data_IF_854013713831
#
_entry.id   IF_854013713831
#
_cell.length_a   1.000
_cell.length_b   1.000
_cell.length_c   1.000
_cell.angle_alpha   90.00
_cell.angle_beta   90.00
_cell.angle_gamma   90.00
#
_symmetry.space_group_name_H-M   'P 1'
#
loop_
_entity.id
_entity.type
_entity.pdbx_description
1 polymer ?
#
# COMPACT_ATOMS: atom_id res chain seq x y z
N UNK A 1 13.76 19.41 -0.98
CA UNK A 1 12.12 19.80 -1.25
C UNK A 1 12.32 20.96 -2.31
N UNK A 2 14.01 21.38 -2.51
CA UNK A 2 14.09 22.24 -3.61
C UNK A 2 14.00 21.50 -5.19
N UNK A 3 14.92 20.30 -5.29
CA UNK A 3 14.99 20.01 -6.29
C UNK A 3 13.34 19.50 -6.92
N UNK A 4 12.34 18.78 -5.80
CA UNK A 4 11.02 18.15 -5.80
C UNK A 4 10.37 19.35 -6.48
N UNK A 5 10.36 20.70 -5.86
CA UNK A 5 10.01 21.58 -6.30
C UNK A 5 10.61 22.32 -8.11
N UNK A 6 11.82 22.17 -8.10
CA UNK A 6 12.06 22.51 -9.57
C UNK A 6 11.62 21.54 -10.48
N UNK A 7 11.48 20.08 -10.35
CA UNK A 7 10.91 18.97 -10.90
C UNK A 7 9.67 18.87 -11.71
N UNK A 8 8.44 19.77 -10.87
CA UNK A 8 7.07 20.02 -10.96
C UNK A 8 7.05 21.58 -11.74
N UNK A 9 8.08 22.06 -11.20
CA UNK A 9 7.93 23.31 -12.12
C UNK A 9 7.89 22.94 -13.63
N UNK A 10 9.26 22.12 -13.61
CA UNK A 10 9.83 21.65 -15.30
C UNK A 10 8.55 20.58 -15.79
N UNK A 11 7.88 19.58 -15.05
CA UNK A 11 6.86 19.55 -15.66
C UNK A 11 5.62 19.88 -16.07
N UNK A 12 5.29 21.07 -15.06
CA UNK A 12 4.45 22.29 -15.87
C UNK A 12 4.46 22.79 -16.80
N UNK A 13 6.11 23.23 -16.96
CA UNK A 13 6.42 24.12 -18.14
C UNK A 13 6.26 23.19 -19.19
N UNK A 14 6.65 21.35 -19.30
CA UNK A 14 6.12 20.97 -20.34
C UNK A 14 4.34 20.42 -20.45
N UNK A 15 3.89 21.25 -20.21
CA UNK A 15 2.09 20.96 -20.12
C UNK A 15 1.60 19.44 -19.57
N UNK A 16 2.54 18.81 -18.51
CA UNK A 16 1.55 18.03 -17.36
C UNK A 16 0.66 18.67 -16.60
N UNK A 17 0.11 17.46 -16.59
CA UNK A 17 -1.14 18.38 -15.87
C UNK A 17 -1.42 17.34 -14.25
N UNK A 18 -0.62 16.36 -14.38
CA UNK A 18 -1.01 15.36 -13.36
C UNK A 18 0.38 14.52 -13.23
N UNK A 19 0.93 14.10 -12.04
CA UNK A 19 2.28 13.62 -11.44
C UNK A 19 1.64 12.36 -10.90
N UNK A 20 2.69 11.50 -10.56
CA UNK A 20 2.68 10.01 -10.20
C UNK A 20 4.01 10.16 -9.57
N UNK A 21 3.99 10.28 -7.97
CA UNK A 21 4.97 10.30 -7.61
C UNK A 21 5.65 8.83 -7.80
N UNK A 22 6.70 8.45 -7.98
CA UNK A 22 6.91 7.15 -7.86
C UNK A 22 8.12 6.68 -6.89
N UNK A 23 8.48 7.56 -6.08
CA UNK A 23 9.73 7.30 -4.34
C UNK A 23 8.84 6.26 -4.11
N UNK A 24 8.96 5.11 -3.17
CA UNK A 24 8.54 4.34 -2.50
C UNK A 24 8.21 5.02 -1.03
N UNK A 25 9.07 5.83 -0.74
CA UNK A 25 8.63 6.64 0.72
C UNK A 25 8.95 8.38 0.03
N UNK A 26 7.32 8.97 -0.50
CA UNK A 26 7.68 10.30 -0.42
C UNK A 26 7.59 11.02 0.89
N UNK A 27 6.69 11.04 2.02
CA UNK A 27 6.45 11.45 2.43
C UNK A 27 7.57 11.16 3.87
N UNK A 28 8.58 11.81 3.72
CA UNK A 28 9.76 11.76 4.76
C UNK A 28 9.98 13.07 5.53
N UNK A 29 9.23 13.41 7.14
CA UNK A 29 9.03 14.46 7.97
C UNK A 29 8.12 15.51 7.37
N UNK A 30 7.50 16.12 8.65
CA UNK A 30 6.58 17.29 8.34
C UNK A 30 7.62 18.27 7.75
N UNK A 31 8.14 18.60 8.37
CA UNK A 31 8.65 20.12 7.71
C UNK A 31 9.39 19.97 6.19
N UNK A 32 10.14 18.70 6.03
CA UNK A 32 10.48 18.29 3.97
C UNK A 32 8.75 18.65 3.43
N UNK A 33 8.26 17.63 4.46
CA UNK A 33 6.89 17.97 3.20
C UNK A 33 6.02 18.58 2.92
N UNK A 34 5.45 19.98 4.19
CA UNK A 34 4.99 20.83 3.91
C UNK A 34 5.58 21.89 3.39
N UNK A 35 6.88 21.77 3.48
CA UNK A 35 8.01 22.72 2.16
C UNK A 35 7.48 22.51 0.83
N UNK A 36 7.44 21.12 0.47
CA UNK A 36 7.15 21.02 -1.24
C UNK A 36 5.87 21.07 -1.04
N UNK A 37 4.84 20.71 -0.70
CA UNK A 37 3.42 21.28 -0.57
C UNK A 37 3.46 22.85 -1.03
N UNK A 38 3.65 23.37 -0.26
CA UNK A 38 3.98 24.92 -0.61
C UNK A 38 4.18 25.76 -1.80
N UNK A 39 5.35 24.93 -1.61
CA UNK A 39 6.18 25.08 -3.50
C UNK A 39 5.27 24.84 -5.02
N UNK A 40 4.48 23.64 -4.15
CA UNK A 40 4.02 23.33 -5.72
C UNK A 40 2.40 23.58 -5.59
N UNK A 41 1.70 24.00 -4.72
CA UNK A 41 0.56 23.94 -4.51
C UNK A 41 -0.47 25.22 -5.41
N UNK A 42 0.32 26.23 -5.97
CA UNK A 42 0.16 27.37 -7.46
C UNK A 42 -0.01 26.77 -8.57
N UNK A 43 1.03 25.71 -8.82
CA UNK A 43 1.45 24.71 -10.25
C UNK A 43 -0.04 24.43 -10.97
N UNK A 44 -0.92 23.68 -10.46
CA UNK A 44 -1.97 23.69 -10.61
C UNK A 44 -1.86 22.10 -11.73
N UNK A 45 -1.04 21.21 -11.22
CA UNK A 45 -0.68 19.93 -10.99
C UNK A 45 -1.59 19.07 -10.01
N UNK A 46 -2.18 18.14 -10.07
CA UNK A 46 -2.63 17.07 -9.60
C UNK A 46 -1.74 16.07 -9.31
N UNK A 47 -1.37 15.36 -8.28
CA UNK A 47 -0.38 14.94 -8.30
C UNK A 47 -0.92 13.66 -7.05
N UNK A 48 -0.14 12.50 -6.79
CA UNK A 48 -0.46 11.14 -5.75
C UNK A 48 1.10 10.50 -5.68
N UNK A 49 1.06 9.78 -4.58
CA UNK A 49 2.32 9.46 -3.73
C UNK A 49 2.15 8.09 -3.29
N UNK A 50 3.04 7.20 -2.79
CA UNK A 50 3.33 6.30 -2.27
C UNK A 50 3.67 7.09 -0.33
N UNK A 51 3.17 6.34 0.39
CA UNK A 51 3.32 6.70 1.87
C UNK A 51 3.40 5.42 3.05
N UNK A 52 4.08 5.35 4.11
CA UNK A 52 3.94 4.77 5.75
C UNK A 52 2.85 5.45 6.15
N UNK A 53 1.74 4.71 6.91
CA UNK A 53 0.57 4.93 7.82
C UNK A 53 1.44 5.83 8.75
N UNK A 54 2.37 5.80 9.75
CA UNK A 54 2.62 6.05 10.19
C UNK A 54 3.70 7.32 10.24
N UNK A 55 3.92 7.99 9.03
CA UNK A 55 4.38 9.45 8.13
C UNK A 55 3.31 10.05 8.81
N UNK A 56 1.68 9.85 8.45
CA UNK A 56 0.93 10.54 8.29
C UNK A 56 0.52 11.54 9.53
N UNK A 57 0.71 12.25 9.29
CA UNK A 57 -0.16 13.02 10.62
C UNK A 57 -0.86 14.70 9.69
N UNK A 58 -1.82 15.22 10.60
CA UNK A 58 -2.74 16.40 10.17
C UNK A 58 -1.92 17.32 9.36
N UNK A 59 -0.73 17.88 10.24
CA UNK A 59 -0.07 19.39 9.13
C UNK A 59 0.19 18.50 7.73
N UNK A 60 0.62 17.76 7.98
CA UNK A 60 1.05 16.65 6.24
C UNK A 60 0.01 16.65 5.31
N UNK A 61 -1.62 15.85 6.03
CA UNK A 61 -2.06 15.55 5.25
C UNK A 61 -2.85 16.84 4.57
N UNK A 62 -3.00 18.02 5.48
CA UNK A 62 -3.65 18.98 4.95
C UNK A 62 -3.02 19.75 3.97
N UNK A 63 -1.32 19.99 4.10
CA UNK A 63 -0.94 20.80 3.38
C UNK A 63 -0.69 19.39 1.98
N UNK A 64 -0.41 18.71 1.37
CA UNK A 64 -0.86 18.11 0.90
C UNK A 64 -2.35 17.97 -0.36
N UNK A 65 -3.27 18.31 0.64
CA UNK A 65 -4.45 18.33 0.01
C UNK A 65 -4.43 19.70 -0.24
N UNK A 66 -4.21 21.07 -0.24
CA UNK A 66 -3.79 22.16 -0.55
C UNK A 66 -2.97 22.09 -1.63
N UNK A 67 -1.92 21.17 -1.72
CA UNK A 67 -1.33 21.13 -2.70
C UNK A 67 -1.93 20.39 -3.89
N UNK A 68 -3.24 20.04 -3.90
CA UNK A 68 -3.47 18.99 -4.91
C UNK A 68 -3.61 17.52 -5.12
N UNK A 69 -2.81 17.26 -3.75
CA UNK A 69 -3.15 15.51 -3.89
C UNK A 69 -4.41 15.25 -3.88
N UNK A 70 -4.33 14.18 -4.62
CA UNK A 70 -5.58 13.02 -5.01
C UNK A 70 -5.64 12.18 -4.50
N UNK A 71 -4.32 10.96 -4.13
CA UNK A 71 -4.05 9.66 -3.48
C UNK A 71 -3.36 9.87 -3.06
N UNK A 72 -3.21 9.06 -2.05
CA UNK A 72 -2.25 8.59 -1.08
C UNK A 72 -2.40 7.03 -1.19
N UNK A 73 -1.33 5.69 -1.87
CA UNK A 73 -0.89 5.06 -1.68
C UNK A 73 -0.52 4.07 -0.31
N UNK A 74 -1.11 3.80 0.68
CA UNK A 74 -0.87 3.15 1.87
C UNK A 74 -0.16 1.93 1.79
N UNK A 75 1.06 1.69 2.15
CA UNK A 75 1.66 0.09 2.69
C UNK A 75 0.56 0.06 3.99
N UNK A 76 -0.42 -0.68 3.87
CA UNK A 76 -1.06 -0.86 5.07
C UNK A 76 -0.81 -2.59 5.50
N UNK A 77 -0.12 -3.80 4.42
CA UNK A 77 -0.22 -5.30 4.16
C UNK A 77 -0.76 -5.86 4.96
N UNK A 78 -1.37 -5.65 6.23
CA UNK A 78 -1.99 -6.34 7.02
C UNK A 78 -3.11 -5.70 8.46
N UNK A 79 -4.48 -6.00 8.56
CA UNK A 79 -4.93 -5.36 9.58
C UNK A 79 -4.41 -6.49 10.99
N UNK A 80 -3.71 -7.35 10.74
CA UNK A 80 -3.70 -8.29 12.10
C UNK A 80 -1.90 -7.97 12.54
N UNK A 81 -2.07 -7.34 13.38
CA UNK A 81 -0.69 -7.01 14.36
C UNK A 81 0.45 -8.24 14.42
N UNK A 82 -0.15 -9.64 15.05
CA UNK A 82 1.02 -10.23 14.27
C UNK A 82 1.58 -10.62 13.06
N UNK A 83 1.06 -10.51 12.25
CA UNK A 83 1.24 -10.18 10.66
C UNK A 83 2.23 -9.09 10.34
N UNK A 84 1.94 -7.94 11.06
CA UNK A 84 2.88 -7.11 10.78
C UNK A 84 4.10 -7.23 11.54
N UNK A 85 3.99 -7.56 13.02
CA UNK A 85 5.27 -8.00 13.66
C UNK A 85 5.90 -8.95 12.85
N UNK A 86 5.65 -9.71 12.13
CA UNK A 86 6.35 -10.83 11.36
C UNK A 86 6.98 -10.14 10.81
N UNK A 87 6.50 -9.61 9.84
CA UNK A 87 7.16 -9.00 8.34
C UNK A 87 7.91 -7.93 9.38
N UNK A 88 8.01 -7.37 10.16
CA UNK A 88 8.97 -6.33 10.46
C UNK A 88 8.70 -4.93 9.84
N UNK A 89 7.51 -4.67 9.81
CA UNK A 89 6.61 -3.44 9.25
C UNK A 89 6.93 -2.49 10.55
N UNK A 90 7.22 -2.66 11.85
CA UNK A 90 7.17 -1.52 12.42
C UNK A 90 6.37 -0.59 12.75
N UNK A 91 5.25 -1.05 13.02
CA UNK A 91 3.79 -0.22 13.00
C UNK A 91 2.74 -0.90 13.92
N UNK A 92 1.78 0.00 14.65
CA UNK A 92 0.75 -0.35 14.87
C UNK A 92 -0.52 -0.60 14.08
N UNK A 93 -1.14 -1.77 13.93
CA UNK A 93 -2.32 -2.01 13.10
C UNK A 93 -3.02 -0.57 13.28
N UNK A 94 -3.76 0.18 14.32
CA UNK A 94 -4.76 1.26 14.37
C UNK A 94 -4.08 2.54 13.98
N UNK A 95 -2.77 2.59 13.86
CA UNK A 95 -2.20 3.82 12.60
C UNK A 95 -2.47 3.68 11.21
N UNK A 96 -2.36 2.45 10.83
CA UNK A 96 -3.09 2.38 9.57
C UNK A 96 -4.90 2.72 9.25
N UNK A 97 -5.48 2.00 10.25
CA UNK A 97 -6.75 3.31 10.28
C UNK A 97 -6.81 4.66 10.17
N UNK A 98 -6.18 5.19 11.23
CA UNK A 98 -5.92 6.63 11.52
C UNK A 98 -5.15 7.10 10.53
N UNK A 99 -4.68 6.58 9.71
CA UNK A 99 -3.89 7.15 8.68
C UNK A 99 -5.10 7.21 7.12
N UNK A 100 -5.75 6.42 7.22
CA UNK A 100 -7.11 6.10 6.08
C UNK A 100 -7.72 7.15 6.42
N UNK A 101 -8.33 7.16 7.65
CA UNK A 101 -9.57 7.90 7.49
C UNK A 101 -8.98 9.79 7.92
N UNK A 102 -7.70 9.91 8.02
CA UNK A 102 -7.39 11.14 7.85
C UNK A 102 -7.32 11.66 6.57
N UNK A 103 -6.71 10.70 5.56
CA UNK A 103 -6.66 10.81 4.32
C UNK A 103 -8.18 11.30 3.90
N UNK A 104 -8.92 10.52 4.13
CA UNK A 104 -10.19 10.39 3.51
C UNK A 104 -10.91 12.12 3.89
N UNK A 105 -10.65 12.26 5.57
CA UNK A 105 -11.01 13.73 5.68
C UNK A 105 -10.41 14.74 4.99
N UNK A 106 -9.66 14.81 4.49
CA UNK A 106 -8.90 15.70 3.92
C UNK A 106 -9.11 15.59 2.18
N UNK A 107 -10.12 14.73 1.57
CA UNK A 107 -10.99 14.63 0.42
C UNK A 107 -9.50 13.64 -0.28
N UNK A 108 -8.48 13.42 0.22
CA UNK A 108 -7.75 12.70 -0.66
C UNK A 108 -8.49 10.91 -0.73
N UNK A 109 -7.80 10.35 -1.91
CA UNK A 109 -8.38 9.20 -2.28
C UNK A 109 -7.23 8.22 -1.46
N UNK A 110 -7.46 7.24 -0.50
CA UNK A 110 -7.02 6.44 0.13
C UNK A 110 -6.93 5.41 -0.73
N UNK A 111 -5.85 5.26 -1.36
CA UNK A 111 -5.91 3.33 -1.99
C UNK A 111 -5.13 2.63 -0.97
N UNK A 112 -4.94 1.79 -0.93
CA UNK A 112 -4.05 0.89 0.25
C UNK A 112 -3.74 -0.65 -0.45
N UNK A 113 -2.42 -1.18 -0.19
CA UNK A 113 -1.73 -2.24 -0.46
C UNK A 113 -2.12 -3.61 0.79
N UNK A 114 -2.65 -4.72 0.12
CA UNK A 114 -2.68 -5.94 1.46
C UNK A 114 -1.91 -7.34 0.42
N UNK A 115 -1.47 -7.68 1.43
CA UNK A 115 -0.76 -8.57 0.70
C UNK A 115 -0.91 -10.21 1.79
N UNK A 116 -0.90 -10.81 1.00
CA UNK A 116 -1.53 -12.51 1.66
C UNK A 116 -0.34 -13.05 1.43
N UNK A 117 -0.03 -13.93 2.35
CA UNK A 117 1.03 -15.08 2.40
C UNK A 117 2.35 -14.51 2.72
N UNK A 118 2.03 -13.25 3.33
CA UNK A 118 3.27 -12.93 3.57
C UNK A 118 3.94 -13.49 5.16
N UNK A 119 3.74 -14.32 5.95
CA UNK A 119 3.46 -15.16 6.88
C UNK A 119 3.11 -16.07 7.16
N UNK A 120 3.91 -16.94 8.11
CA UNK A 120 3.49 -18.20 8.58
C UNK A 120 1.92 -18.54 9.36
N UNK A 121 1.78 -17.39 9.64
CA UNK A 121 0.59 -16.84 10.78
C UNK A 121 -0.62 -16.49 10.24
N UNK A 122 -0.42 -16.00 8.96
CA UNK A 122 -1.53 -16.01 8.22
C UNK A 122 -2.28 -17.11 7.95
N UNK A 123 -3.67 -16.78 8.02
CA UNK A 123 -4.76 -18.24 7.79
C UNK A 123 -5.82 -17.82 6.98
N UNK A 124 -7.15 -18.77 6.30
CA UNK A 124 -7.93 -17.94 5.64
C UNK A 124 -8.81 -17.24 6.21
N UNK A 125 -8.67 -17.00 7.86
CA UNK A 125 -9.78 -16.30 8.92
C UNK A 125 -8.93 -14.94 8.96
N UNK A 126 -7.75 -14.62 8.70
CA UNK A 126 -6.88 -13.53 9.08
C UNK A 126 -6.74 -12.80 7.75
N UNK A 127 -7.18 -13.78 6.49
CA UNK A 127 -7.36 -12.95 5.07
C UNK A 127 -8.70 -12.41 5.07
N UNK A 128 -9.58 -13.44 5.67
CA UNK A 128 -10.87 -12.67 5.95
C UNK A 128 -11.42 -11.23 6.42
N UNK A 129 -10.79 -11.99 7.94
CA UNK A 129 -10.57 -10.38 8.22
C UNK A 129 -9.66 -8.75 7.90
N UNK A 130 -9.24 -9.53 6.78
CA UNK A 130 -8.48 -8.16 6.14
C UNK A 130 -9.73 -7.50 5.21
N UNK A 131 -10.41 -8.30 4.65
CA UNK A 131 -10.85 -8.08 3.84
C UNK A 131 -12.52 -7.40 4.59
N UNK A 132 -12.79 -8.00 5.43
CA UNK A 132 -13.83 -6.92 6.14
C UNK A 132 -13.39 -6.02 6.73
N UNK A 133 -11.81 -5.77 7.08
CA UNK A 133 -11.66 -4.01 7.53
C UNK A 133 -11.60 -3.31 6.49
N UNK A 134 -10.95 -3.85 5.36
CA UNK A 134 -11.14 -3.06 3.81
C UNK A 134 -12.63 -2.29 3.30
N UNK A 135 -13.52 -3.29 3.72
CA UNK A 135 -15.17 -2.90 3.60
C UNK A 135 -15.36 -1.47 4.76
N UNK A 136 -15.25 -2.22 5.83
CA UNK A 136 -15.59 -1.33 6.95
C UNK A 136 -15.04 0.04 6.78
N UNK A 137 -13.69 0.16 6.44
CA UNK A 137 -12.70 1.73 6.30
C UNK A 137 -13.58 2.58 4.83
N UNK A 138 -14.10 1.25 3.99
CA UNK A 138 -14.34 2.16 3.14
C UNK A 138 -13.39 3.02 2.19
N UNK A 139 -12.49 1.87 1.73
CA UNK A 139 -10.74 2.47 1.10
C UNK A 139 -11.18 2.95 -0.55
N UNK A 140 -11.27 3.71 -0.79
CA UNK A 140 -11.18 4.33 -2.37
C UNK A 140 -10.59 3.52 -3.59
N UNK A 141 -9.57 2.63 -3.05
CA UNK A 141 -9.41 1.62 -3.82
C UNK A 141 -8.23 0.41 -2.74
N UNK A 142 -7.98 -0.33 -3.15
CA UNK A 142 -7.06 -1.33 -2.57
C UNK A 142 -6.44 -2.55 -4.14
N UNK A 143 -5.40 -2.72 -3.49
CA UNK A 143 -4.87 -3.50 -4.56
C UNK A 143 -4.50 -4.75 -3.22
N UNK A 144 -4.69 -6.01 -3.74
CA UNK A 144 -4.06 -7.48 -2.88
C UNK A 144 -3.35 -8.02 -3.85
N UNK A 145 -2.37 -8.71 -2.70
CA UNK A 145 -0.79 -9.04 -3.64
C UNK A 145 -0.54 -10.24 -2.86
N UNK A 146 -0.11 -11.31 -3.62
CA UNK A 146 0.57 -12.57 -2.84
C UNK A 146 2.02 -12.01 -2.27
N UNK A 147 2.31 -12.24 -1.13
CA UNK A 147 3.81 -12.62 -0.89
C UNK A 147 4.69 -13.10 -1.87
N UNK A 148 5.67 -12.33 -2.58
CA UNK A 148 6.81 -13.04 -3.08
C UNK A 148 8.38 -12.79 -2.67
N UNK A 149 8.61 -13.86 -2.51
CA UNK A 149 10.20 -13.76 -1.56
C UNK A 149 11.09 -13.43 -2.86
N UNK A 150 11.85 -12.37 -2.58
CA UNK A 150 12.56 -11.78 -3.86
C UNK A 150 13.89 -12.42 -3.56
N UNK A 151 14.95 -12.58 -4.35
CA UNK A 151 16.22 -13.03 -3.70
C UNK A 151 16.85 -11.76 -3.43
N UNK A 152 17.63 -12.39 -2.61
CA UNK A 152 18.73 -10.80 -1.91
C UNK A 152 17.89 -10.81 -0.38
N UNK A 153 16.24 -10.81 -0.12
CA UNK A 153 16.00 -10.58 1.15
C UNK A 153 15.78 -12.15 1.85
N UNK A 154 15.67 -11.33 3.68
CA UNK A 154 15.61 -12.29 4.61
C UNK A 154 14.23 -13.17 4.36
N UNK A 155 12.81 -13.11 3.60
CA UNK A 155 11.86 -13.86 3.02
C UNK A 155 12.41 -14.64 2.32
N UNK A 156 13.25 -14.74 1.22
CA UNK A 156 13.54 -15.53 0.36
C UNK A 156 14.64 -16.43 1.33
N UNK A 157 15.61 -16.10 2.08
CA UNK A 157 15.99 -17.30 2.73
C UNK A 157 15.02 -17.68 3.56
N UNK A 158 14.56 -17.09 4.25
CA UNK A 158 13.22 -18.37 5.12
C UNK A 158 12.07 -19.07 3.82
N UNK A 159 11.89 -18.78 2.67
CA UNK A 159 11.27 -19.08 1.63
C UNK A 159 12.11 -20.62 1.30
N UNK A 160 13.27 -20.49 1.07
CA UNK A 160 14.05 -21.50 1.02
C UNK A 160 14.54 -22.37 2.13
N UNK A 161 14.92 -22.47 3.22
CA UNK A 161 15.06 -23.19 3.91
C UNK A 161 14.05 -23.89 4.39
N UNK A 162 12.68 -23.46 4.65
CA UNK A 162 11.27 -24.33 4.64
C UNK A 162 10.76 -24.73 3.79
N UNK A 163 11.71 -24.68 2.75
CA UNK A 163 11.28 -25.09 1.24
C UNK A 163 9.52 -24.88 0.91
N UNK A 164 9.11 -23.22 0.92
CA UNK A 164 8.07 -22.96 1.04
C UNK A 164 7.83 -22.32 -0.75
N UNK A 165 9.01 -22.33 -1.29
CA UNK A 165 8.53 -22.47 -3.19
C UNK A 165 7.98 -23.30 -3.60
N UNK A 166 7.07 -22.90 -4.28
CA UNK A 166 5.84 -23.59 -4.97
C UNK A 166 6.58 -24.18 -6.07
N UNK A 167 7.50 -23.60 -6.98
CA UNK A 167 8.28 -24.08 -7.52
C UNK A 167 9.90 -24.79 -7.90
N UNK A 168 10.32 -24.89 -6.35
CA UNK A 168 11.65 -25.38 -5.71
C UNK A 168 12.19 -24.14 -5.90
N UNK A 169 12.23 -23.14 -6.65
CA UNK A 169 12.82 -21.73 -6.16
C UNK A 169 12.11 -20.64 -6.26
N UNK A 170 12.85 -19.45 -6.44
CA UNK A 170 12.39 -18.09 -6.81
C UNK A 170 11.97 -18.34 -8.58
N UNK A 171 10.72 -17.79 -8.57
CA UNK A 171 10.20 -17.50 -10.30
C UNK A 171 9.10 -16.64 -10.33
N UNK A 172 9.90 -15.56 -11.17
CA UNK A 172 8.82 -14.12 -11.57
C UNK A 172 8.09 -14.62 -11.53
N UNK A 173 6.72 -13.85 -11.07
CA UNK A 173 4.78 -14.12 -11.16
C UNK A 173 4.24 -13.33 -11.01
N UNK A 174 3.32 -12.75 -11.29
CA UNK A 174 2.08 -11.59 -11.47
C UNK A 174 1.33 -11.66 -9.64
N UNK A 175 2.17 -11.59 -9.05
CA UNK A 175 2.04 -11.36 -7.64
C UNK A 175 0.04 -10.81 -6.87
N UNK A 176 -0.06 -10.47 -8.47
CA UNK A 176 -1.71 -10.39 -8.12
C UNK A 176 -2.85 -11.65 -8.36
N UNK A 177 -1.95 -12.44 -9.07
CA UNK A 177 -3.05 -13.55 -9.20
C UNK A 177 -1.78 -14.78 -8.97
N UNK A 178 -1.15 -15.00 -9.10
CA UNK A 178 0.19 -16.34 -8.93
C UNK A 178 0.80 -16.21 -7.65
N UNK A 179 1.05 -17.47 -7.01
CA UNK A 179 1.27 -17.73 -5.81
C UNK A 179 2.93 -18.71 -6.30
N UNK A 180 4.25 -17.77 -5.90
CA UNK A 180 5.15 -18.69 -5.49
C UNK A 180 5.85 -19.13 -4.52
N UNK A 181 5.00 -19.11 -3.38
CA UNK A 181 5.05 -19.86 -2.08
C UNK A 181 3.75 -20.49 -1.92
N UNK A 182 3.91 -21.24 -1.08
CA UNK A 182 3.01 -21.87 0.13
C UNK A 182 2.98 -22.60 1.09
N UNK A 183 2.62 -22.74 1.99
CA UNK A 183 2.03 -23.32 3.51
C UNK A 183 1.95 -24.41 3.53
N UNK A 184 1.87 -25.18 4.12
CA UNK A 184 0.99 -26.83 4.56
C UNK A 184 -0.03 -26.40 4.68
N UNK A 185 -0.77 -24.78 5.49
CA UNK A 185 -2.20 -24.97 5.79
C UNK A 185 -2.59 -23.67 5.22
N UNK A 186 -1.78 -23.19 4.51
CA UNK A 186 -2.21 -22.28 3.47
C UNK A 186 -1.75 -22.25 1.93
N UNK A 187 -2.17 -23.37 1.28
CA UNK A 187 -1.58 -23.42 -0.57
C UNK A 187 -1.17 -22.46 -1.23
N UNK A 188 -0.45 -22.80 -2.25
CA UNK A 188 -0.95 -21.70 -3.30
C UNK A 188 -2.76 -21.36 -4.23
N UNK A 189 -3.59 -22.77 -4.16
CA UNK A 189 -4.68 -22.41 -4.97
C UNK A 189 -5.50 -21.58 -4.22
N UNK A 190 -4.98 -21.80 -2.41
CA UNK A 190 -5.47 -20.82 -1.68
C UNK A 190 -5.48 -19.58 -1.42
N UNK A 191 -4.27 -18.89 -1.69
CA UNK A 191 -3.69 -18.01 -1.79
C UNK A 191 -4.26 -17.23 -3.01
N UNK A 192 -3.88 -17.59 -3.99
CA UNK A 192 -4.55 -17.53 -5.63
C UNK A 192 -6.31 -17.37 -5.54
N UNK A 193 -7.27 -17.96 -4.86
CA UNK A 193 -8.51 -17.82 -4.64
C UNK A 193 -8.69 -16.19 -3.83
N UNK A 194 -7.79 -16.52 -2.63
CA UNK A 194 -8.33 -15.81 -1.87
C UNK A 194 -7.97 -14.27 -2.30
N UNK A 195 -6.89 -13.93 -3.35
CA UNK A 195 -6.75 -12.56 -4.12
C UNK A 195 -8.17 -12.32 -5.35
N UNK A 196 -8.45 -13.60 -5.68
CA UNK A 196 -9.78 -13.60 -7.09
C UNK A 196 -11.04 -12.82 -5.88
N UNK A 197 -11.36 -13.52 -4.92
CA UNK A 197 -12.54 -13.45 -3.92
C UNK A 197 -12.08 -12.10 -3.63
N UNK A 198 -11.44 -11.38 -2.57
CA UNK A 198 -11.03 -9.83 -2.30
C UNK A 198 -11.61 -8.82 -3.32
N UNK A 199 -10.79 -9.19 -4.14
CA UNK A 199 -10.55 -8.00 -5.54
C UNK A 199 -12.33 -8.22 -6.38
N UNK A 200 -12.88 -9.73 -6.34
CA UNK A 200 -14.55 -9.46 -6.47
C UNK A 200 -15.37 -9.00 -5.55
N UNK A 201 -15.07 -9.08 -4.02
CA UNK A 201 -15.67 -8.90 -3.28
C UNK A 201 -16.01 -6.90 -2.54
N UNK A 202 -14.56 -6.91 -3.00
CA UNK A 202 -14.22 -4.96 -3.42
C UNK A 202 -15.05 -4.33 -4.28
N UNK A 203 -15.31 -5.03 -5.56
CA UNK A 203 -16.22 -4.37 -6.62
C UNK A 203 -17.21 -4.39 -6.52
N UNK A 204 -17.76 -5.17 -5.74
CA UNK A 204 -19.39 -5.97 -5.47
C UNK A 204 -19.84 -5.03 -4.91
N UNK A 205 -19.20 -3.65 -4.09
CA UNK A 205 -19.93 -2.73 -2.58
C UNK A 205 -20.81 -2.64 -3.66
N UNK A 206 -21.71 -1.84 -2.64
CA UNK A 206 -22.94 -0.74 -3.41
C UNK A 206 -22.19 0.52 -3.75
N UNK A 207 -20.91 0.82 -3.72
CA UNK A 207 -20.26 1.46 -4.35
C UNK A 207 -19.73 2.00 -5.73
N UNK A 208 -19.67 0.62 -6.11
CA UNK A 208 -18.83 0.30 -7.77
C UNK A 208 -20.52 -0.29 -8.29
N UNK A 209 -21.31 -0.71 -7.97
CA UNK A 209 -22.77 -0.86 -8.67
C UNK A 209 -23.37 0.28 -8.57
#
# INVERSE_FOLDING_TARGET
PENIIEEFKLLKSQGYKAVNVQDDQFVWGEERTVKICEGIKDLGIVWGCSARSDHLNEPIVKAMAAAQCKFIDLGVESFNQEILDYVKKDIDVRKNEEAINLVKKYGISAKINIMFGASPLETMDTIKKNMEEVKRLKVDQVMYNIANPFPGTEFYKIAKENKLFVYGDYKPVNVAKEANIAYPHLGKADLESAVRRANFAFFLTPRFI
#
